data_IF_890590973781
#
_entry.id   IF_890590973781
#
_cell.length_a   1.000
_cell.length_b   1.000
_cell.length_c   1.000
_cell.angle_alpha   90.00
_cell.angle_beta   90.00
_cell.angle_gamma   90.00
#
_symmetry.space_group_name_H-M   'P 1'
#
loop_
_entity.id
_entity.type
_entity.pdbx_description
1 polymer ?
#
# COMPACT_ATOMS: atom_id res chain seq x y z
N UNK A 1 20.90 31.86 33.48
CA UNK A 1 20.28 32.89 33.81
C UNK A 1 19.89 34.07 33.71
N UNK A 2 19.51 34.51 32.57
CA UNK A 2 18.98 36.26 32.36
C UNK A 2 20.02 37.20 32.31
N UNK A 3 20.50 38.11 31.23
CA UNK A 3 19.90 39.60 31.01
C UNK A 3 20.36 40.68 31.28
N UNK A 4 21.10 41.18 30.79
CA UNK A 4 20.91 42.71 30.78
C UNK A 4 22.03 43.46 29.94
N UNK A 5 22.17 43.88 29.42
CA UNK A 5 21.85 45.66 28.89
C UNK A 5 23.11 46.46 29.10
N UNK A 6 23.96 47.61 28.45
CA UNK A 6 23.94 48.33 27.74
C UNK A 6 24.15 49.41 28.38
N UNK A 7 24.05 50.47 27.78
CA UNK A 7 25.24 52.25 28.43
C UNK A 7 26.04 52.34 28.59
N UNK A 8 27.19 53.64 28.05
CA UNK A 8 26.56 54.28 27.83
C UNK A 8 28.14 54.62 27.27
N UNK A 9 28.60 55.58 26.05
CA UNK A 9 28.06 57.01 25.83
C UNK A 9 29.08 57.57 26.09
N UNK A 10 29.66 58.40 25.03
CA UNK A 10 30.14 59.84 25.42
C UNK A 10 31.66 59.84 25.34
N UNK A 11 32.45 60.53 23.77
CA UNK A 11 33.10 62.06 23.51
C UNK A 11 34.40 62.01 24.20
N UNK A 12 34.86 62.68 23.06
CA UNK A 12 35.71 63.97 23.22
C UNK A 12 36.85 64.02 22.09
N UNK A 13 36.59 65.17 21.20
CA UNK A 13 37.92 66.36 21.01
C UNK A 13 38.24 66.05 19.42
N UNK A 14 37.95 67.27 19.21
CA UNK A 14 38.76 68.19 18.01
C UNK A 14 39.80 67.72 17.95
N UNK A 15 39.53 68.42 16.26
CA UNK A 15 41.04 69.78 15.61
C UNK A 15 40.62 69.83 14.31
N UNK A 16 40.40 71.66 13.89
CA UNK A 16 40.33 71.99 12.65
C UNK A 16 41.68 72.01 12.04
N UNK A 17 41.19 71.68 10.44
CA UNK A 17 41.38 73.34 9.98
C UNK A 17 40.77 73.08 8.22
N UNK A 18 40.48 74.14 8.32
CA UNK A 18 39.82 74.99 6.42
C UNK A 18 41.26 74.32 5.65
N UNK A 19 39.87 73.63 4.03
CA UNK A 19 40.06 74.87 3.05
C UNK A 19 38.67 74.51 2.08
N UNK A 20 37.87 75.42 1.35
CA UNK A 20 36.88 74.84 0.87
C UNK A 20 37.35 74.89 -0.54
N UNK A 21 37.01 73.77 -1.78
CA UNK A 21 36.40 73.80 -2.84
C UNK A 21 35.49 73.32 -3.60
N UNK A 22 34.59 73.96 -3.90
CA UNK A 22 33.24 73.75 -4.32
C UNK A 22 33.78 73.24 -6.14
N UNK A 23 33.06 72.06 -6.55
CA UNK A 23 33.28 71.86 -7.71
C UNK A 23 31.46 71.34 -8.02
N UNK A 24 31.11 71.68 -8.46
CA UNK A 24 29.91 71.40 -9.12
C UNK A 24 30.13 69.96 -9.73
N UNK A 25 29.68 68.62 -9.13
CA UNK A 25 29.37 67.61 -10.25
C UNK A 25 29.39 66.51 -9.15
N UNK A 26 28.26 65.26 -9.67
CA UNK A 26 27.83 64.20 -8.89
C UNK A 26 28.72 63.34 -8.46
N UNK A 27 29.39 63.15 -7.78
CA UNK A 27 30.62 61.57 -7.38
C UNK A 27 30.08 60.73 -7.30
N UNK A 28 29.43 59.77 -7.69
CA UNK A 28 29.23 58.52 -7.21
C UNK A 28 29.83 58.01 -5.90
N UNK A 29 28.89 57.06 -4.86
CA UNK A 29 28.84 56.38 -3.74
C UNK A 29 28.62 55.10 -4.72
N UNK A 30 29.17 54.04 -5.58
CA UNK A 30 28.92 52.89 -5.91
C UNK A 30 29.31 52.27 -4.89
N UNK A 31 28.65 52.00 -3.49
CA UNK A 31 28.74 51.43 -2.43
C UNK A 31 27.97 50.15 -2.51
N UNK A 32 28.95 49.02 -2.70
CA UNK A 32 28.75 47.82 -2.12
C UNK A 32 27.56 47.39 -1.81
N UNK A 33 26.90 46.64 -2.67
CA UNK A 33 25.81 45.39 -2.86
C UNK A 33 26.11 44.22 -3.87
N UNK A 34 26.94 43.43 -3.84
CA UNK A 34 27.48 42.35 -4.37
C UNK A 34 26.49 41.47 -4.40
N UNK A 35 25.51 42.12 -5.68
CA UNK A 35 24.14 40.93 -5.64
C UNK A 35 24.74 39.55 -6.11
N UNK A 36 24.43 38.62 -4.91
CA UNK A 36 24.38 37.27 -5.34
C UNK A 36 23.54 37.10 -6.11
N UNK A 37 23.95 36.40 -7.05
CA UNK A 37 22.86 36.40 -8.18
C UNK A 37 22.01 34.96 -7.97
N UNK A 38 20.48 35.16 -7.57
CA UNK A 38 19.95 34.02 -6.48
C UNK A 38 19.38 33.53 -7.77
N UNK A 39 20.10 33.49 -8.75
CA UNK A 39 18.93 32.94 -10.00
C UNK A 39 19.81 31.70 -10.47
N UNK A 40 21.10 31.66 -10.26
CA UNK A 40 21.86 30.19 -10.10
C UNK A 40 21.66 29.24 -8.92
N UNK A 41 21.67 29.80 -7.70
CA UNK A 41 21.30 29.16 -7.07
C UNK A 41 19.94 28.72 -6.64
N UNK A 42 18.61 28.93 -7.21
CA UNK A 42 17.53 28.95 -7.68
C UNK A 42 17.74 27.39 -8.84
N UNK A 43 18.46 28.00 -9.74
CA UNK A 43 18.47 26.68 -10.80
C UNK A 43 19.25 25.61 -10.38
N UNK A 44 20.28 25.59 -9.95
CA UNK A 44 20.95 24.40 -9.58
C UNK A 44 19.81 23.66 -8.04
N UNK A 45 19.42 24.43 -7.57
CA UNK A 45 18.11 23.56 -6.38
C UNK A 45 17.01 22.93 -7.27
N UNK A 46 16.40 23.71 -7.95
CA UNK A 46 15.00 23.26 -8.54
C UNK A 46 16.00 22.22 -9.65
N UNK A 47 17.10 22.01 -10.25
CA UNK A 47 17.82 20.52 -10.83
C UNK A 47 17.72 19.69 -9.98
N UNK A 48 18.28 19.57 -8.78
CA UNK A 48 18.91 18.77 -7.49
C UNK A 48 17.26 18.12 -7.13
N UNK A 49 16.36 19.28 -7.02
CA UNK A 49 14.87 19.07 -6.19
C UNK A 49 14.44 17.82 -7.35
N UNK A 50 14.24 18.28 -8.63
CA UNK A 50 13.51 17.73 -9.89
C UNK A 50 14.36 15.84 -9.88
N UNK A 51 15.75 15.71 -9.77
CA UNK A 51 16.23 14.99 -9.60
C UNK A 51 15.67 13.95 -8.39
N UNK A 52 15.46 14.63 -7.57
CA UNK A 52 15.48 13.82 -6.04
C UNK A 52 13.93 13.06 -6.09
N UNK A 53 13.06 14.26 -6.54
CA UNK A 53 10.98 13.91 -7.07
C UNK A 53 11.72 12.47 -7.40
N UNK A 54 12.06 12.63 -9.09
CA UNK A 54 12.12 11.49 -9.86
C UNK A 54 13.07 10.33 -9.42
N UNK A 55 14.19 10.21 -8.13
CA UNK A 55 14.36 9.20 -7.38
C UNK A 55 13.76 8.55 -6.48
N UNK A 56 12.30 9.11 -5.87
CA UNK A 56 11.36 8.86 -5.31
C UNK A 56 10.47 7.91 -5.69
N UNK A 57 9.93 8.12 -6.87
CA UNK A 57 9.19 7.75 -7.64
C UNK A 57 9.26 6.31 -8.27
N UNK A 58 10.72 5.86 -8.23
CA UNK A 58 11.10 4.39 -8.71
C UNK A 58 11.06 3.86 -7.42
N UNK A 59 10.80 4.49 -6.20
CA UNK A 59 10.62 3.40 -4.90
C UNK A 59 9.06 2.78 -4.64
N UNK A 60 8.07 3.57 -4.92
CA UNK A 60 6.87 2.87 -4.93
C UNK A 60 6.45 2.05 -5.92
N UNK A 61 7.01 1.78 -6.61
CA UNK A 61 7.01 0.16 -7.57
C UNK A 61 6.83 -1.29 -6.75
N UNK A 62 5.05 -1.41 -6.79
CA UNK A 62 4.22 -2.40 -6.16
C UNK A 62 4.36 -2.92 -7.26
N UNK A 63 5.78 -4.56 -6.48
CA UNK A 63 5.48 -5.30 -7.85
C UNK A 63 4.39 -6.36 -7.43
N UNK A 64 4.03 -6.37 -8.42
CA UNK A 64 2.56 -7.79 -8.27
C UNK A 64 2.95 -8.92 -8.91
N UNK A 65 3.75 -9.56 -8.23
CA UNK A 65 4.10 -11.32 -8.26
C UNK A 65 2.83 -11.86 -8.89
N UNK A 66 2.33 -12.04 -10.06
CA UNK A 66 1.18 -12.97 -10.72
C UNK A 66 0.92 -14.68 -9.96
N UNK A 67 0.30 -14.66 -9.07
CA UNK A 67 0.42 -15.97 -8.04
C UNK A 67 -0.78 -16.73 -9.35
N UNK A 68 -0.33 -17.99 -9.69
CA UNK A 68 -1.26 -18.65 -10.98
C UNK A 68 -2.03 -19.59 -9.90
N UNK A 69 -3.33 -19.62 -9.45
CA UNK A 69 -4.32 -20.96 -9.75
C UNK A 69 -3.65 -21.79 -10.51
N UNK A 70 -3.24 -23.28 -10.12
CA UNK A 70 -3.08 -24.34 -11.02
C UNK A 70 -4.33 -25.59 -10.90
N UNK A 71 -4.68 -25.73 -9.16
CA UNK A 71 -5.17 -26.57 -8.64
C UNK A 71 -6.55 -26.42 -7.79
N UNK A 72 -7.54 -26.44 -7.44
CA UNK A 72 -7.85 -26.43 -6.39
C UNK A 72 -8.22 -28.19 -5.89
N UNK A 73 -8.62 -28.53 -4.45
CA UNK A 73 -9.04 -29.48 -4.06
C UNK A 73 -10.10 -29.14 -2.99
N UNK A 74 -11.33 -29.95 -3.26
CA UNK A 74 -12.20 -29.45 -2.11
C UNK A 74 -12.89 -31.19 -1.85
N UNK A 75 -13.33 -31.07 -0.43
CA UNK A 75 -14.71 -31.52 0.23
C UNK A 75 -15.51 -31.03 0.75
N UNK A 76 -16.86 -31.96 0.73
CA UNK A 76 -18.22 -31.36 1.12
C UNK A 76 -18.08 -31.88 2.20
N UNK A 77 -18.61 -31.76 2.93
CA UNK A 77 -19.26 -32.09 4.36
C UNK A 77 -20.58 -32.50 4.22
N UNK A 78 -20.89 -33.64 4.57
CA UNK A 78 -22.61 -34.77 4.43
C UNK A 78 -22.94 -34.17 5.23
N UNK A 79 -24.17 -34.67 5.36
CA UNK A 79 -25.61 -34.31 6.05
C UNK A 79 -25.17 -35.09 7.95
N UNK A 80 -24.48 -36.29 7.58
CA UNK A 80 -23.85 -36.65 8.84
C UNK A 80 -22.71 -36.18 9.84
N UNK A 81 -22.07 -35.12 8.89
CA UNK A 81 -20.67 -34.66 9.48
C UNK A 81 -19.23 -35.13 8.87
N UNK A 82 -19.46 -36.05 8.26
CA UNK A 82 -18.04 -36.96 7.58
C UNK A 82 -17.91 -36.06 6.08
N UNK A 83 -17.00 -36.13 5.78
CA UNK A 83 -16.55 -35.41 4.23
C UNK A 83 -16.50 -36.42 3.53
N UNK A 84 -16.92 -35.85 2.30
CA UNK A 84 -17.17 -36.42 0.67
C UNK A 84 -15.44 -36.92 0.76
N UNK A 85 -15.17 -37.39 -0.76
CA UNK A 85 -14.20 -37.90 -0.85
C UNK A 85 -13.36 -36.60 -1.81
N UNK A 86 -12.03 -36.06 -1.73
CA UNK A 86 -11.32 -34.80 -2.51
C UNK A 86 -11.99 -34.96 -3.96
N UNK A 87 -12.39 -33.84 -4.40
CA UNK A 87 -12.58 -33.54 -5.79
C UNK A 87 -11.65 -32.46 -6.43
N UNK A 88 -10.71 -33.27 -7.24
CA UNK A 88 -9.55 -32.70 -7.72
C UNK A 88 -10.33 -31.72 -9.28
N UNK A 89 -9.84 -30.57 -8.48
CA UNK A 89 -10.57 -29.14 -10.26
C UNK A 89 -9.33 -28.73 -10.76
N UNK A 90 -8.95 -28.65 -11.81
CA UNK A 90 -7.38 -28.38 -12.75
C UNK A 90 -8.56 -27.88 -14.15
N UNK A 91 -10.08 -28.03 -14.36
CA UNK A 91 -10.68 -27.25 -15.52
C UNK A 91 -10.16 -25.75 -15.55
N UNK A 92 -9.33 -25.35 -15.99
CA UNK A 92 -8.89 -23.82 -16.53
C UNK A 92 -9.47 -23.20 -16.61
N UNK A 93 -10.98 -22.79 -17.15
CA UNK A 93 -11.99 -22.55 -17.15
C UNK A 93 -12.94 -21.79 -15.86
N UNK A 94 -12.72 -23.24 -15.00
CA UNK A 94 -13.45 -22.97 -13.85
C UNK A 94 -12.34 -22.27 -12.73
N UNK A 95 -10.90 -22.58 -12.97
CA UNK A 95 -10.11 -22.36 -12.11
C UNK A 95 -9.75 -20.71 -11.98
N UNK A 96 -10.02 -19.64 -13.66
CA UNK A 96 -9.69 -18.72 -13.67
C UNK A 96 -11.49 -17.78 -13.13
N UNK A 97 -12.16 -18.69 -12.53
CA UNK A 97 -13.68 -17.31 -12.69
C UNK A 97 -13.62 -18.35 -10.89
N UNK A 98 -12.99 -19.02 -10.52
CA UNK A 98 -12.38 -19.08 -8.89
C UNK A 98 -11.33 -17.92 -8.46
N UNK A 99 -10.50 -18.13 -9.08
CA UNK A 99 -9.69 -16.62 -9.50
C UNK A 99 -10.44 -15.28 -9.08
N UNK A 100 -11.18 -15.48 -10.18
CA UNK A 100 -11.96 -13.88 -10.20
C UNK A 100 -12.82 -14.09 -9.22
N UNK A 101 -13.64 -14.63 -8.61
CA UNK A 101 -13.91 -14.55 -7.53
C UNK A 101 -12.93 -14.15 -5.73
N UNK A 102 -12.38 -14.93 -5.77
CA UNK A 102 -10.89 -14.61 -4.55
C UNK A 102 -10.77 -13.31 -4.86
N UNK A 103 -10.19 -12.54 -6.16
CA UNK A 103 -9.49 -11.44 -6.48
C UNK A 103 -10.71 -10.32 -5.67
N UNK A 104 -12.35 -10.89 -5.94
CA UNK A 104 -13.13 -9.70 -5.46
C UNK A 104 -13.49 -9.74 -3.79
N UNK A 105 -12.99 -10.85 -3.09
CA UNK A 105 -13.73 -10.35 -1.52
C UNK A 105 -12.77 -9.55 -1.34
N UNK A 106 -13.48 -8.91 -0.35
CA UNK A 106 -13.19 -7.98 0.69
C UNK A 106 -12.40 -8.95 1.62
N UNK A 107 -11.14 -9.37 2.29
CA UNK A 107 -10.65 -9.71 3.74
C UNK A 107 -10.61 -8.81 4.94
N UNK A 108 -11.61 -9.47 5.68
CA UNK A 108 -10.78 -8.68 7.09
C UNK A 108 -9.90 -10.25 8.05
N UNK A 109 -8.74 -9.08 8.57
CA UNK A 109 -7.42 -10.00 8.89
C UNK A 109 -7.55 -9.81 10.50
N UNK A 110 -7.23 -11.20 11.33
CA UNK A 110 -6.96 -10.99 12.66
C UNK A 110 -8.81 -11.31 13.44
N UNK A 111 -9.71 -11.45 12.46
CA UNK A 111 -10.84 -11.95 12.95
C UNK A 111 -10.84 -13.46 13.62
N UNK A 112 -11.23 -12.82 14.81
CA UNK A 112 -11.52 -14.83 15.27
C UNK A 112 -13.44 -14.79 15.52
N UNK A 113 -13.40 -16.03 14.21
CA UNK A 113 -15.20 -16.07 13.93
C UNK A 113 -15.25 -17.50 14.97
N UNK A 114 -16.21 -17.33 15.54
CA UNK A 114 -16.81 -18.76 16.04
C UNK A 114 -17.90 -19.65 15.47
N UNK A 115 -17.33 -20.52 15.40
CA UNK A 115 -17.82 -21.57 14.16
C UNK A 115 -19.10 -22.04 14.82
N UNK A 116 -20.27 -21.93 14.56
CA UNK A 116 -21.31 -22.54 15.09
C UNK A 116 -21.57 -24.02 14.49
N UNK A 117 -21.33 -23.97 13.46
CA UNK A 117 -21.60 -26.21 12.43
C UNK A 117 -20.32 -25.85 11.96
N UNK A 118 -19.94 -27.23 11.67
CA UNK A 118 -18.97 -27.38 10.31
C UNK A 118 -19.15 -26.82 9.26
N UNK A 119 -18.22 -26.18 9.15
CA UNK A 119 -18.82 -25.73 7.61
C UNK A 119 -18.67 -26.57 6.42
N UNK A 120 -19.32 -26.60 4.88
CA UNK A 120 -19.77 -27.12 4.25
C UNK A 120 -18.82 -27.87 3.09
N UNK A 121 -17.26 -26.48 2.66
CA UNK A 121 -16.80 -27.16 2.19
C UNK A 121 -15.60 -26.73 2.80
N UNK A 122 -14.07 -27.69 2.99
CA UNK A 122 -12.95 -27.53 3.03
C UNK A 122 -12.39 -27.50 1.27
N UNK A 123 -11.64 -26.82 1.08
CA UNK A 123 -10.78 -26.31 -0.22
C UNK A 123 -9.63 -25.84 0.36
N UNK A 124 -8.69 -26.86 -0.51
CA UNK A 124 -7.35 -26.20 -0.82
C UNK A 124 -6.92 -25.53 -1.99
N UNK A 125 -6.53 -24.27 -2.19
CA UNK A 125 -5.89 -23.81 -3.39
C UNK A 125 -4.12 -23.68 -3.68
N UNK A 126 -4.16 -24.07 -4.73
CA UNK A 126 -2.79 -24.27 -5.32
C UNK A 126 -2.24 -23.24 -6.09
N UNK A 127 -1.12 -22.51 -5.72
CA UNK A 127 -0.79 -21.61 -6.47
C UNK A 127 0.62 -21.54 -6.69
N UNK A 128 1.13 -21.51 -8.41
CA UNK A 128 2.87 -21.27 -8.53
C UNK A 128 2.78 -19.45 -8.68
N UNK A 129 3.72 -19.27 -7.78
CA UNK A 129 4.54 -17.48 -7.85
C UNK A 129 5.35 -17.49 -8.68
N UNK A 130 6.84 -18.27 -8.73
CA UNK A 130 7.73 -18.06 -9.93
C UNK A 130 7.70 -19.36 -10.61
N UNK A 131 8.30 -19.37 -11.37
CA UNK A 131 8.83 -20.79 -12.20
C UNK A 131 9.76 -21.49 -11.64
N UNK A 132 9.77 -22.67 -11.25
CA UNK A 132 10.06 -23.54 -10.58
C UNK A 132 10.47 -23.77 -8.96
N UNK A 133 9.09 -22.58 -8.03
CA UNK A 133 8.99 -22.44 -6.81
C UNK A 133 8.02 -23.72 -6.43
N UNK A 134 8.22 -24.74 -5.14
CA UNK A 134 6.79 -25.15 -5.17
C UNK A 134 5.35 -24.25 -5.24
N UNK A 135 4.79 -25.21 -5.19
CA UNK A 135 2.95 -24.46 -5.36
C UNK A 135 3.07 -24.57 -4.01
N UNK A 136 2.47 -23.17 -3.85
CA UNK A 136 1.61 -22.61 -2.20
C UNK A 136 0.64 -22.99 -2.33
N UNK A 137 0.33 -23.83 -1.06
CA UNK A 137 -0.99 -23.89 -0.16
C UNK A 137 -1.96 -22.79 0.60
N UNK A 138 -3.14 -22.79 -0.02
CA UNK A 138 -4.05 -21.80 0.78
C UNK A 138 -5.23 -22.74 1.02
N UNK A 139 -5.62 -22.86 2.45
CA UNK A 139 -6.60 -23.82 3.13
C UNK A 139 -7.93 -22.37 2.99
N UNK A 140 -9.10 -23.10 2.77
CA UNK A 140 -10.10 -22.07 3.17
C UNK A 140 -11.29 -23.12 3.47
N UNK A 141 -12.25 -23.04 4.89
CA UNK A 141 -13.49 -23.71 5.17
C UNK A 141 -14.58 -22.77 4.67
N UNK A 142 -15.78 -23.21 4.06
CA UNK A 142 -16.67 -22.26 3.76
C UNK A 142 -17.85 -22.55 3.79
N UNK A 143 -18.78 -21.96 4.54
CA UNK A 143 -20.29 -22.01 4.37
C UNK A 143 -20.85 -21.06 3.75
N UNK A 144 -21.91 -22.23 2.97
CA UNK A 144 -23.65 -21.85 2.72
C UNK A 144 -24.24 -20.96 3.26
N UNK A 145 -25.10 -20.18 2.77
CA UNK A 145 -26.02 -19.39 4.00
C UNK A 145 -27.33 -19.47 2.74
N UNK A 146 -28.11 -20.51 2.53
CA UNK A 146 -28.97 -20.47 1.58
C UNK A 146 -30.35 -19.25 1.83
N UNK A 147 -30.30 -19.37 2.62
CA UNK A 147 -31.42 -18.43 3.71
C UNK A 147 -30.93 -17.13 3.28
N UNK A 148 -30.05 -16.80 3.71
CA UNK A 148 -29.48 -15.48 3.42
C UNK A 148 -29.03 -15.04 2.09
N UNK A 149 -28.29 -15.79 1.06
CA UNK A 149 -27.84 -16.31 -0.40
C UNK A 149 -26.64 -15.96 -0.18
N UNK A 150 -25.72 -15.85 1.16
CA UNK A 150 -24.43 -15.16 1.19
C UNK A 150 -23.35 -16.86 1.27
N UNK A 151 -22.29 -16.65 1.07
CA UNK A 151 -21.51 -17.54 1.62
C UNK A 151 -20.34 -16.83 2.84
N UNK A 152 -19.64 -17.36 3.61
CA UNK A 152 -18.94 -17.60 4.51
C UNK A 152 -17.20 -18.29 4.23
N UNK A 153 -16.66 -17.41 4.08
CA UNK A 153 -15.01 -18.11 3.93
C UNK A 153 -14.06 -17.61 5.25
N UNK A 154 -13.22 -18.28 5.47
CA UNK A 154 -12.38 -18.56 6.48
C UNK A 154 -11.23 -18.98 5.83
N UNK A 155 -9.88 -18.50 5.92
CA UNK A 155 -8.80 -18.56 5.25
C UNK A 155 -7.63 -19.10 6.60
N UNK A 156 -7.20 -19.96 6.32
CA UNK A 156 -5.52 -20.61 7.41
C UNK A 156 -4.30 -20.21 7.07
N UNK A 157 -4.07 -18.96 6.80
CA UNK A 157 -2.85 -18.65 6.65
C UNK A 157 -1.90 -18.24 7.43
N UNK A 158 -2.07 -18.24 8.85
CA UNK A 158 -1.00 -18.01 9.82
C UNK A 158 -1.45 -17.13 10.48
N UNK A 159 -2.66 -16.44 10.18
CA UNK A 159 -3.86 -15.31 10.70
C UNK A 159 -5.17 -16.06 10.25
N UNK A 160 -6.15 -15.92 10.70
CA UNK A 160 -6.99 -16.16 10.57
C UNK A 160 -7.98 -14.78 10.20
N UNK A 161 -8.32 -15.56 8.37
CA UNK A 161 -8.66 -14.48 7.74
C UNK A 161 -10.14 -14.68 7.67
N UNK A 162 -11.13 -13.73 7.35
CA UNK A 162 -12.59 -13.84 7.42
C UNK A 162 -13.37 -13.04 6.05
N UNK A 163 -14.14 -13.73 5.52
CA UNK A 163 -15.02 -12.75 4.36
C UNK A 163 -16.51 -13.50 3.72
N UNK A 164 -17.09 -12.28 3.23
CA UNK A 164 -18.58 -12.45 3.30
C UNK A 164 -18.70 -12.01 1.86
N UNK A 165 -18.96 -12.71 1.47
CA UNK A 165 -19.84 -12.98 -0.21
C UNK A 165 -20.90 -12.54 -0.30
N UNK A 166 -21.08 -11.81 -1.11
CA UNK A 166 -22.85 -11.16 -2.07
C UNK A 166 -23.46 -12.13 -2.97
N UNK A 167 -24.78 -12.21 -2.94
CA UNK A 167 -25.46 -13.47 -3.56
C UNK A 167 -24.60 -14.12 -4.97
N UNK A 168 -23.97 -13.12 -5.79
CA UNK A 168 -23.84 -13.20 -6.99
C UNK A 168 -22.77 -13.88 -7.24
N UNK A 169 -21.40 -13.78 -5.86
CA UNK A 169 -20.61 -14.39 -6.06
C UNK A 169 -20.69 -15.80 -5.07
N UNK A 170 -21.28 -15.76 -4.09
CA UNK A 170 -21.80 -16.89 -3.72
C UNK A 170 -22.24 -18.07 -4.40
N UNK A 171 -22.99 -17.97 -5.07
CA UNK A 171 -24.26 -18.95 -6.09
C UNK A 171 -23.07 -18.91 -7.15
N UNK A 172 -22.42 -18.43 -7.75
CA UNK A 172 -20.79 -18.62 -8.42
C UNK A 172 -20.48 -19.62 -8.41
N UNK A 173 -19.71 -19.32 -6.77
CA UNK A 173 -19.14 -20.20 -5.97
C UNK A 173 -19.24 -22.10 -6.07
N UNK A 174 -20.50 -21.83 -5.20
CA UNK A 174 -21.47 -22.69 -5.03
C UNK A 174 -21.45 -23.67 -6.62
N UNK A 175 -21.64 -23.08 -7.75
CA UNK A 175 -21.80 -23.60 -9.25
C UNK A 175 -20.52 -24.35 -9.28
N UNK A 176 -19.37 -23.27 -8.98
CA UNK A 176 -18.01 -23.99 -9.37
C UNK A 176 -17.69 -24.80 -8.82
N UNK A 177 -17.71 -25.21 -7.50
CA UNK A 177 -17.85 -26.43 -6.27
C UNK A 177 -18.86 -27.42 -6.36
N UNK A 178 -19.79 -27.28 -7.46
CA UNK A 178 -21.11 -28.28 -7.63
C UNK A 178 -21.57 -28.92 -6.23
N UNK A 179 -22.00 -28.06 -5.15
CA UNK A 179 -22.46 -27.95 -4.30
C UNK A 179 -23.80 -28.01 -4.35
N UNK A 180 -24.57 -28.68 -4.28
CA UNK A 180 -25.99 -29.00 -4.10
C UNK A 180 -26.30 -29.32 -2.61
N UNK A 181 -26.98 -28.55 -2.06
CA UNK A 181 -27.74 -28.33 -0.83
C UNK A 181 -28.97 -27.15 -0.59
#
# INVERSE_FOLDING_TARGET
MCISNINEMQCHRKLSTHYQRDINSPIEIEGLIEKRDWRDFMRKWCLVGCIWILFISIILGCGNTRKNLTRVDYKQNRTNGTYSDIVMLTDKKKLEKIERIFSKIKWEENVAVKRTRKEDIKATLFYVEEKNMPERLYEYEIWFHNDINKAVLIGDNGEQSYAMLNKELSKELQKLLNYEK
#
